data_IF_270654435088
#
_entry.id   IF_270654435088
#
_cell.length_a   1.000
_cell.length_b   1.000
_cell.length_c   1.000
_cell.angle_alpha   90.00
_cell.angle_beta   90.00
_cell.angle_gamma   90.00
#
_symmetry.space_group_name_H-M   'P 1'
#
loop_
_entity.id
_entity.type
_entity.pdbx_description
1 polymer ?
#
# COMPACT_ATOMS: atom_id res chain seq x y z
N UNK A 1 4.97 -18.81 25.37
CA UNK A 1 3.46 -19.17 25.75
C UNK A 1 3.14 -17.96 24.65
N UNK A 2 2.44 -18.75 23.95
CA UNK A 2 1.32 -18.14 22.25
C UNK A 2 0.30 -19.14 22.59
N UNK A 3 -1.03 -18.36 23.17
CA UNK A 3 -2.99 -18.58 22.54
C UNK A 3 -2.97 -17.53 21.34
N UNK A 4 -2.98 -18.67 20.44
CA UNK A 4 -3.78 -18.74 19.48
C UNK A 4 -5.10 -19.50 18.76
N UNK A 5 -6.09 -18.76 19.14
CA UNK A 5 -7.26 -19.49 18.90
C UNK A 5 -8.11 -18.64 17.98
N UNK A 6 -8.63 -18.79 16.98
CA UNK A 6 -9.73 -19.36 16.39
C UNK A 6 -9.87 -18.88 14.63
N UNK A 7 -10.05 -20.04 14.19
CA UNK A 7 -10.45 -20.39 13.02
C UNK A 7 -11.18 -19.35 12.10
N UNK A 8 -11.10 -19.52 11.24
CA UNK A 8 -11.97 -19.71 9.56
C UNK A 8 -11.04 -19.48 8.37
N UNK A 9 -11.31 -20.78 7.74
CA UNK A 9 -11.29 -20.83 6.25
C UNK A 9 -10.16 -20.29 5.67
N UNK A 10 -9.11 -21.08 5.32
CA UNK A 10 -7.85 -20.66 4.59
C UNK A 10 -7.59 -19.35 3.91
N UNK A 11 -7.04 -18.94 4.66
CA UNK A 11 -6.54 -16.89 4.32
C UNK A 11 -5.32 -17.47 3.48
N UNK A 12 -4.79 -17.60 2.30
CA UNK A 12 -4.56 -17.56 1.12
C UNK A 12 -3.52 -16.28 1.76
N UNK A 13 -2.63 -15.98 2.78
CA UNK A 13 -1.90 -14.93 2.10
C UNK A 13 -1.38 -14.21 0.89
N UNK A 14 -2.10 -13.70 0.30
CA UNK A 14 -1.74 -13.13 -0.94
C UNK A 14 -0.61 -12.32 -0.39
N UNK A 15 0.52 -12.88 -0.45
CA UNK A 15 2.12 -12.40 -0.28
C UNK A 15 2.10 -11.69 -1.70
N UNK A 16 2.73 -10.88 -1.44
CA UNK A 16 3.21 -9.74 -2.61
C UNK A 16 2.14 -9.16 -3.78
N UNK A 17 1.05 -8.13 -2.30
CA UNK A 17 0.17 -7.20 -3.21
C UNK A 17 0.97 -6.29 -3.71
N UNK A 18 1.75 -5.36 -4.56
CA UNK A 18 2.34 -4.70 -5.17
C UNK A 18 1.71 -3.48 -5.58
N UNK A 19 1.96 -2.51 -5.19
CA UNK A 19 2.02 -0.97 -5.29
C UNK A 19 0.84 -0.51 -6.65
N UNK A 20 0.88 -1.05 -7.83
CA UNK A 20 0.31 -1.37 -8.86
C UNK A 20 -1.55 -2.00 -8.87
N UNK A 21 -1.60 -3.01 -7.95
CA UNK A 21 -2.70 -3.61 -7.88
C UNK A 21 -3.86 -3.05 -6.92
N UNK A 22 -3.26 -2.03 -6.02
CA UNK A 22 -3.98 -1.25 -5.01
C UNK A 22 -4.15 0.20 -5.83
N UNK A 23 -3.36 1.17 -6.56
CA UNK A 23 -3.48 2.14 -7.01
C UNK A 23 -4.71 2.18 -7.35
N UNK A 24 -5.20 1.26 -9.09
CA UNK A 24 -6.13 1.89 -9.68
C UNK A 24 -7.17 1.71 -8.97
N UNK A 25 -7.47 1.04 -7.66
CA UNK A 25 -8.94 0.61 -6.53
C UNK A 25 -9.15 2.31 -6.30
N UNK A 26 -8.14 2.86 -6.24
CA UNK A 26 -8.22 4.48 -5.68
C UNK A 26 -8.44 4.98 -6.48
N UNK A 27 -9.61 6.00 -6.57
CA UNK A 27 -10.02 7.03 -7.66
C UNK A 27 -10.77 8.11 -6.71
N UNK A 28 -10.87 8.36 -5.71
CA UNK A 28 -11.63 9.35 -5.39
C UNK A 28 -10.84 10.18 -4.26
N UNK A 29 -10.27 9.22 -3.69
CA UNK A 29 -9.15 9.92 -2.10
C UNK A 29 -7.84 10.37 -2.65
N UNK A 30 -7.03 10.96 -2.39
CA UNK A 30 -5.79 11.40 -2.77
C UNK A 30 -5.06 10.22 -1.87
N UNK A 31 -3.88 9.66 -2.46
CA UNK A 31 -3.19 8.79 -1.76
C UNK A 31 -1.79 9.33 -1.46
N UNK A 32 -1.52 9.40 -0.46
CA UNK A 32 0.18 9.22 0.39
C UNK A 32 0.96 8.43 0.12
N UNK A 33 1.92 8.30 -0.21
CA UNK A 33 2.68 7.23 -0.32
C UNK A 33 4.50 7.50 0.73
N UNK A 34 4.04 6.60 1.64
CA UNK A 34 5.04 6.64 2.93
C UNK A 34 6.30 5.40 2.50
N UNK A 35 7.43 5.75 2.65
CA UNK A 35 8.41 5.02 2.96
C UNK A 35 8.42 3.52 4.50
N UNK A 36 9.56 2.81 4.77
CA UNK A 36 9.91 1.98 5.39
C UNK A 36 9.92 2.81 7.20
N UNK A 37 10.10 4.01 6.79
CA UNK A 37 10.31 4.73 7.74
C UNK A 37 9.36 5.50 8.58
N UNK A 38 8.00 5.92 7.52
CA UNK A 38 6.73 5.99 7.87
C UNK A 38 6.99 8.14 7.26
N UNK A 39 8.18 8.14 6.34
CA UNK A 39 8.13 9.63 5.96
C UNK A 39 7.49 9.45 4.05
N UNK A 40 7.30 10.47 4.22
CA UNK A 40 6.03 10.76 3.10
C UNK A 40 6.91 10.93 2.01
N UNK A 41 6.94 10.15 0.85
CA UNK A 41 7.49 9.87 -0.60
C UNK A 41 7.10 10.68 -1.48
N UNK A 42 5.65 10.92 -1.88
CA UNK A 42 5.02 12.06 -2.63
C UNK A 42 3.24 11.71 -2.08
N UNK A 43 2.43 12.79 -2.51
CA UNK A 43 0.90 12.61 -2.55
C UNK A 43 0.46 12.43 -3.90
N UNK A 44 -0.52 11.81 -4.32
CA UNK A 44 -1.53 11.35 -5.45
C UNK A 44 -2.50 12.23 -5.40
N UNK A 45 -2.77 13.30 -5.88
CA UNK A 45 -3.89 13.96 -5.60
C UNK A 45 -5.25 13.53 -6.65
N UNK A 46 -6.34 13.25 -5.81
CA UNK A 46 -7.98 12.28 -6.39
C UNK A 46 -7.43 11.54 -7.18
N UNK A 47 -6.32 10.42 -6.72
CA UNK A 47 -6.30 9.04 -6.96
C UNK A 47 -5.36 9.07 -8.43
N UNK A 48 -4.91 7.64 -8.14
CA UNK A 48 -3.97 7.15 -9.56
C UNK A 48 -4.51 7.37 -11.29
N UNK A 49 -3.65 8.24 -11.78
CA UNK A 49 -3.33 8.22 -13.27
C UNK A 49 -2.66 6.73 -13.41
N UNK A 50 -3.28 5.49 -14.62
CA UNK A 50 -2.69 5.04 -15.49
C UNK A 50 -0.93 5.44 -15.75
N UNK A 51 0.07 4.90 -15.60
CA UNK A 51 1.31 5.45 -16.12
C UNK A 51 1.78 6.64 -15.84
N UNK A 52 1.41 7.68 -15.16
CA UNK A 52 2.13 8.76 -13.89
C UNK A 52 3.29 8.26 -13.05
N UNK A 53 3.46 6.80 -12.61
CA UNK A 53 4.53 6.69 -12.03
C UNK A 53 5.54 5.52 -12.48
N UNK A 54 6.46 5.63 -11.93
CA UNK A 54 7.55 4.64 -12.92
C UNK A 54 7.26 2.89 -12.07
N UNK A 55 7.65 2.27 -13.29
CA UNK A 55 7.77 0.83 -12.87
C UNK A 55 8.30 0.38 -11.40
N UNK A 56 9.43 0.77 -11.47
CA UNK A 56 10.18 0.78 -10.36
C UNK A 56 9.78 1.24 -8.75
N UNK A 57 8.83 2.12 -8.65
CA UNK A 57 7.90 2.49 -7.59
C UNK A 57 6.61 1.60 -7.69
N UNK A 58 5.72 1.20 -8.52
CA UNK A 58 4.85 0.14 -8.84
C UNK A 58 4.77 -1.07 -8.47
N UNK A 59 6.04 -1.97 -8.72
CA UNK A 59 6.67 -2.66 -8.14
C UNK A 59 7.16 -2.91 -6.51
N UNK A 60 6.99 -1.81 -5.60
CA UNK A 60 7.16 -1.85 -4.45
C UNK A 60 6.28 -2.68 -4.20
N UNK A 61 6.20 -3.76 -2.47
CA UNK A 61 5.65 -4.12 -1.68
C UNK A 61 4.54 -3.21 -0.68
N UNK A 62 3.01 -3.52 -1.02
CA UNK A 62 2.47 -2.63 0.03
C UNK A 62 2.53 -3.05 1.21
N UNK A 63 2.96 -2.33 2.03
CA UNK A 63 2.87 -2.94 3.71
C UNK A 63 1.92 -2.93 4.91
N UNK A 64 1.37 -1.47 4.53
CA UNK A 64 0.12 -1.39 5.03
C UNK A 64 -0.78 -0.10 4.01
N UNK A 65 -2.25 -0.26 4.47
CA UNK A 65 -3.20 0.64 4.13
C UNK A 65 -4.02 1.09 5.47
N UNK A 66 -4.03 2.48 5.55
CA UNK A 66 -4.97 2.94 6.42
C UNK A 66 -5.22 4.80 6.16
N UNK A 67 -6.49 5.39 6.80
CA UNK A 67 -6.62 6.41 6.65
C UNK A 67 -6.24 6.73 8.47
N UNK A 68 -6.33 8.84 8.27
CA UNK A 68 -6.31 9.21 9.38
C UNK A 68 -7.74 10.02 9.61
N UNK A 69 -8.39 9.81 10.52
CA UNK A 69 -9.14 10.88 10.72
C UNK A 69 -8.98 12.43 10.89
N UNK A 70 -7.84 12.77 11.03
CA UNK A 70 -6.95 14.26 10.96
C UNK A 70 -6.87 14.93 9.55
N UNK A 71 -6.77 13.30 8.58
CA UNK A 71 -6.11 13.94 7.19
C UNK A 71 -7.58 13.50 6.23
N UNK A 72 -8.34 14.22 6.09
CA UNK A 72 -9.95 14.13 5.30
C UNK A 72 -9.63 13.39 3.93
N UNK A 73 -10.28 12.90 3.10
CA UNK A 73 -9.54 12.09 1.90
C UNK A 73 -9.23 11.55 1.21
N UNK A 74 -7.84 11.18 2.33
CA UNK A 74 -6.34 10.97 2.41
C UNK A 74 -6.23 9.25 2.25
N UNK A 75 -5.41 8.53 1.60
CA UNK A 75 -5.06 7.08 1.75
C UNK A 75 -3.76 6.93 2.00
N UNK A 76 -3.43 6.65 3.58
CA UNK A 76 -2.00 6.36 3.16
C UNK A 76 -1.75 4.92 2.60
N UNK A 77 -0.65 4.62 1.92
CA UNK A 77 0.01 3.50 1.72
C UNK A 77 1.64 3.71 2.36
N UNK A 78 1.69 2.09 3.29
CA UNK A 78 3.21 2.09 3.74
C UNK A 78 3.82 1.15 1.97
N UNK A 79 4.86 1.34 1.38
CA UNK A 79 5.56 0.21 0.66
C UNK A 79 6.83 0.34 1.50
N UNK A 80 7.43 -0.78 1.30
CA UNK A 80 8.81 -1.60 1.49
C UNK A 80 8.74 -3.07 1.01
N UNK A 81 9.97 -3.21 1.00
CA UNK A 81 10.64 -4.52 0.69
C UNK A 81 11.31 -4.12 -0.98
N UNK A 82 12.59 -2.98 -0.85
CA UNK A 82 12.80 -3.84 -2.36
C UNK A 82 12.79 -5.20 -3.04
N UNK A 83 12.50 -5.57 -3.98
CA UNK A 83 12.88 -6.93 -4.55
C UNK A 83 14.04 -6.92 -4.52
N UNK A 84 14.25 -8.14 -3.62
CA UNK A 84 15.23 -8.75 -3.40
C UNK A 84 15.55 -9.66 -4.70
N UNK A 85 16.69 -8.75 -5.48
CA UNK A 85 16.87 -9.59 -7.13
C UNK A 85 17.88 -11.11 -6.57
N UNK A 86 16.76 -11.84 -6.69
CA UNK A 86 17.14 -13.80 -6.77
C UNK A 86 17.98 -13.99 -8.30
#
# INVERSE_FOLDING_TARGET
MSYIECTKTGLKFVTDILLRDILPLINANDVRLLNEDGDEIMCIEQGYLIGSLSDELLCNRVVAIWNEESVLNTINILIGGKNIDI
#
